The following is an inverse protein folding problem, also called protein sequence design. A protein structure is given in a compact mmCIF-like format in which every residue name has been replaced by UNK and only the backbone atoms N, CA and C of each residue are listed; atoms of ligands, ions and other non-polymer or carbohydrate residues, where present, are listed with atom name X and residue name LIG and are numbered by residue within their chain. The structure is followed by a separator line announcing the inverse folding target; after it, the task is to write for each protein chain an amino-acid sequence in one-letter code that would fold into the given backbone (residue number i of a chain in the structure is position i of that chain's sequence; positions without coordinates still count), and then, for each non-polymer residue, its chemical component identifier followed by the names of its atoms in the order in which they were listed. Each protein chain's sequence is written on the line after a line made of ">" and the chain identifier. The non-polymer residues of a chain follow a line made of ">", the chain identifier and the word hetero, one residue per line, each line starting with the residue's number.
data_IF_616776846638
#
_entry.id   IF_616776846638
#
_cell.length_a   1.000
_cell.length_b   1.000
_cell.length_c   1.000
_cell.angle_alpha   90.00
_cell.angle_beta   90.00
_cell.angle_gamma   90.00
#
_symmetry.space_group_name_H-M   'P 1'
#
loop_
_entity.id
_entity.type
_entity.pdbx_description
1 polymer ?
#
# COMPACT_ATOMS: atom_id res chain seq x y z
N UNK A 1 36.30 21.19 0.93
CA UNK A 1 35.30 20.23 0.15
C UNK A 1 34.63 19.02 1.00
N UNK A 2 34.03 19.46 2.37
CA UNK A 2 33.62 18.02 2.95
C UNK A 2 32.02 17.34 2.49
N UNK A 3 32.53 16.17 1.96
CA UNK A 3 31.22 15.28 1.65
C UNK A 3 30.13 15.26 2.66
N UNK A 4 28.60 16.07 1.75
CA UNK A 4 27.69 15.43 2.44
C UNK A 4 27.55 14.03 2.51
N UNK A 5 27.74 13.26 3.25
CA UNK A 5 27.20 11.89 4.38
C UNK A 5 25.50 12.34 4.36
N UNK A 6 25.21 11.37 3.40
CA UNK A 6 23.44 11.58 3.51
C UNK A 6 23.73 11.06 4.86
N UNK A 7 23.02 10.98 5.63
CA UNK A 7 22.73 10.50 6.88
C UNK A 7 20.97 10.43 6.78
N UNK A 8 21.25 8.44 6.24
CA UNK A 8 20.11 7.69 6.16
C UNK A 8 19.55 7.50 7.46
N UNK A 9 18.05 8.27 7.76
CA UNK A 9 17.46 7.69 8.82
C UNK A 9 17.28 6.09 9.06
N UNK A 10 17.96 6.08 10.03
CA UNK A 10 18.17 4.36 10.59
C UNK A 10 16.87 3.90 10.89
N UNK A 11 15.96 2.87 10.15
CA UNK A 11 15.25 2.26 10.63
C UNK A 11 15.86 1.10 11.89
N UNK A 12 14.65 1.26 12.72
CA UNK A 12 15.48 0.01 14.04
C UNK A 12 13.93 -0.55 14.19
N UNK A 13 14.22 -2.11 13.90
CA UNK A 13 13.17 -3.10 13.46
C UNK A 13 13.87 -4.41 13.88
N UNK A 14 12.49 -5.58 13.88
CA UNK A 14 13.08 -6.70 13.70
C UNK A 14 13.35 -6.86 12.41
N UNK A 15 14.28 -8.06 12.13
CA UNK A 15 14.31 -8.21 10.57
C UNK A 15 13.64 -8.40 9.39
N UNK A 16 12.42 -9.36 10.36
CA UNK A 16 11.20 -9.34 9.49
C UNK A 16 10.33 -8.30 9.45
N UNK A 17 10.37 -7.48 10.57
CA UNK A 17 9.72 -6.16 9.92
C UNK A 17 10.92 -5.04 9.22
N UNK A 18 11.98 -4.74 9.13
CA UNK A 18 12.26 -4.41 7.97
C UNK A 18 12.62 -4.78 6.70
N UNK A 19 12.27 -5.84 6.68
CA UNK A 19 12.45 -6.87 4.68
C UNK A 19 11.06 -6.58 4.70
N UNK A 20 9.95 -6.36 5.65
CA UNK A 20 8.40 -5.92 5.17
C UNK A 20 7.60 -5.23 5.33
N UNK A 21 8.64 -4.00 5.77
CA UNK A 21 8.17 -2.40 6.09
C UNK A 21 8.96 -1.50 4.50
N UNK A 22 8.79 -1.75 3.74
CA UNK A 22 9.60 -0.88 2.46
C UNK A 22 8.89 -0.23 1.91
N UNK A 23 7.30 0.04 2.18
CA UNK A 23 6.74 0.96 1.52
C UNK A 23 5.55 1.66 2.48
N UNK A 24 5.06 3.12 2.27
CA UNK A 24 4.67 4.22 2.77
C UNK A 24 3.43 4.04 1.42
N UNK A 25 2.15 3.55 1.87
CA UNK A 25 0.88 3.68 0.71
C UNK A 25 0.70 5.30 1.25
N UNK A 26 0.47 5.99 -0.01
CA UNK A 26 -0.12 7.65 -0.31
C UNK A 26 -1.46 7.56 -0.87
N UNK A 27 -2.08 8.17 -0.58
CA UNK A 27 -3.41 8.02 -1.40
C UNK A 27 -4.10 9.47 -1.95
N UNK A 28 -4.52 9.47 -2.84
CA UNK A 28 -5.23 10.76 -3.66
C UNK A 28 -6.42 9.99 -4.43
N UNK A 29 -7.67 11.33 -4.30
CA UNK A 29 -8.69 11.49 -5.21
C UNK A 29 -7.91 11.65 -6.58
N UNK A 30 -8.74 10.15 -7.35
CA UNK A 30 -8.51 10.74 -9.19
C UNK A 30 -9.67 10.94 -9.71
N UNK A 31 -9.95 11.68 -10.48
CA UNK A 31 -10.58 12.13 -11.91
C UNK A 31 -10.23 11.42 -13.00
N UNK A 32 -11.03 10.55 -13.92
CA UNK A 32 -10.29 9.64 -14.89
C UNK A 32 -11.25 10.05 -16.03
N UNK A 33 -10.30 10.52 -17.26
CA UNK A 33 -11.25 10.99 -18.61
C UNK A 33 -12.21 9.77 -19.04
N UNK A 34 -11.67 8.54 -19.06
CA UNK A 34 -12.30 7.53 -19.56
C UNK A 34 -12.51 6.71 -17.84
N UNK A 35 -13.80 7.09 -17.49
CA UNK A 35 -14.61 6.02 -16.37
C UNK A 35 -14.56 4.55 -16.74
N UNK A 36 -15.14 4.59 -18.08
CA UNK A 36 -15.72 2.92 -18.38
C UNK A 36 -14.22 2.42 -18.52
N UNK A 37 -13.28 2.13 -19.17
CA UNK A 37 -12.43 1.65 -19.32
C UNK A 37 -11.70 1.12 -18.54
N UNK A 38 -11.24 2.34 -17.13
CA UNK A 38 -10.91 2.26 -16.32
C UNK A 38 -11.31 1.20 -14.99
N UNK A 39 -12.66 1.50 -15.13
CA UNK A 39 -13.60 0.49 -14.43
C UNK A 39 -13.87 -1.07 -15.30
N UNK A 40 -13.43 -0.94 -16.63
CA UNK A 40 -13.34 -2.54 -17.13
C UNK A 40 -12.14 -2.83 -16.50
N UNK A 41 -10.86 -2.47 -16.14
CA UNK A 41 -9.67 -2.72 -16.23
C UNK A 41 -10.09 -3.36 -14.53
N UNK A 42 -10.18 -2.55 -13.49
CA UNK A 42 -11.00 -3.19 -12.42
C UNK A 42 -11.56 -4.47 -12.19
N UNK A 43 -12.48 -4.45 -13.33
CA UNK A 43 -13.58 -5.38 -13.29
C UNK A 43 -13.05 -7.20 -13.78
N UNK A 44 -11.86 -6.72 -14.60
CA UNK A 44 -11.07 -7.65 -15.62
C UNK A 44 -10.04 -8.52 -14.23
N UNK A 45 -9.38 -7.05 -13.75
CA UNK A 45 -8.34 -7.79 -12.71
C UNK A 45 -9.07 -8.69 -11.37
N UNK A 46 -10.27 -7.96 -10.69
CA UNK A 46 -10.59 -8.54 -9.81
C UNK A 46 -11.10 -9.63 -10.61
N UNK A 47 -11.59 -10.03 -11.35
CA UNK A 47 -11.91 -11.47 -12.08
C UNK A 47 -10.89 -12.34 -12.01
N UNK A 48 -9.40 -12.22 -12.39
CA UNK A 48 -8.46 -12.59 -12.79
C UNK A 48 -8.16 -13.06 -10.98
N UNK A 49 -8.09 -12.13 -9.93
CA UNK A 49 -7.63 -12.36 -8.71
C UNK A 49 -8.86 -13.74 -8.06
N UNK A 50 -10.23 -13.31 -8.32
CA UNK A 50 -11.08 -14.61 -7.95
C UNK A 50 -10.78 -15.95 -8.19
N UNK A 51 -10.62 -16.26 -9.80
CA UNK A 51 -10.78 -16.95 -10.60
C UNK A 51 -9.23 -17.50 -10.22
N UNK A 52 -8.45 -17.34 -9.99
CA UNK A 52 -7.01 -17.55 -9.44
C UNK A 52 -7.27 -18.06 -8.14
N UNK A 53 -7.98 -17.95 -7.35
CA UNK A 53 -8.51 -18.31 -5.57
C UNK A 53 -8.17 -20.28 -5.67
N UNK A 54 -9.01 -20.70 -6.34
CA UNK A 54 -9.22 -21.75 -5.76
C UNK A 54 -8.23 -22.80 -6.70
N UNK A 55 -7.84 -22.61 -8.04
CA UNK A 55 -7.00 -22.81 -9.00
C UNK A 55 -5.41 -22.68 -7.83
N UNK A 56 -5.28 -21.94 -7.30
CA UNK A 56 -4.36 -21.93 -6.27
C UNK A 56 -3.95 -23.13 -5.36
N UNK A 57 -4.97 -23.04 -4.51
CA UNK A 57 -5.74 -23.64 -3.08
C UNK A 57 -5.60 -25.72 -3.57
N UNK A 58 -5.40 -25.51 -5.18
CA UNK A 58 -5.45 -27.13 -5.68
C UNK A 58 -3.98 -27.28 -6.05
N UNK A 59 -2.94 -26.06 -5.71
CA UNK A 59 -1.64 -26.66 -6.38
C UNK A 59 -1.34 -26.00 -7.51
N UNK A 60 -2.35 -25.51 -8.37
CA UNK A 60 -1.71 -24.97 -9.20
C UNK A 60 -1.05 -23.31 -9.39
N UNK A 61 0.47 -23.76 -10.23
CA UNK A 61 1.49 -22.84 -10.44
C UNK A 61 0.69 -21.34 -11.36
N UNK A 62 1.83 -20.09 -10.29
CA UNK A 62 1.39 -19.07 -11.00
C UNK A 62 1.66 -18.70 -12.75
N UNK A 63 2.44 -19.59 -12.95
CA UNK A 63 3.01 -19.71 -14.05
C UNK A 63 2.31 -20.85 -15.35
N UNK A 64 1.16 -21.50 -14.98
CA UNK A 64 0.08 -21.93 -15.63
C UNK A 64 -1.01 -21.05 -15.63
N UNK A 65 -1.35 -20.25 -14.25
CA UNK A 65 -2.83 -19.44 -14.41
C UNK A 65 -1.96 -17.99 -15.10
N UNK A 66 -1.12 -17.79 -15.35
CA UNK A 66 -0.51 -16.51 -16.70
C UNK A 66 -1.23 -16.75 -17.34
N UNK A 67 -0.91 -18.52 -18.15
CA UNK A 67 -1.60 -18.61 -19.70
C UNK A 67 -2.54 -18.90 -19.78
N UNK A 68 -3.63 -19.27 -18.53
CA UNK A 68 -4.72 -19.69 -18.85
C UNK A 68 -5.89 -18.38 -18.78
N UNK A 69 -5.06 -17.41 -17.94
CA UNK A 69 -5.84 -16.07 -17.63
C UNK A 69 -5.42 -14.75 -18.56
N UNK A 70 -4.76 -15.35 -19.24
CA UNK A 70 -4.17 -13.92 -20.13
C UNK A 70 -4.92 -13.42 -21.51
N UNK A 71 -5.96 -14.32 -21.74
CA UNK A 71 -7.08 -13.80 -22.37
C UNK A 71 -7.82 -12.96 -21.56
N UNK A 72 -8.31 -13.20 -20.19
CA UNK A 72 -9.12 -12.32 -19.39
C UNK A 72 -8.57 -10.73 -19.25
N UNK A 73 -7.04 -10.48 -18.98
CA UNK A 73 -6.11 -9.33 -18.68
C UNK A 73 -4.98 -9.51 -19.59
N UNK A 74 -4.88 -9.15 -20.87
CA UNK A 74 -3.83 -9.14 -21.64
C UNK A 74 -2.83 -8.33 -21.02
N UNK A 75 -2.26 -8.29 -20.03
CA UNK A 75 -1.01 -7.15 -19.87
C UNK A 75 -0.51 -8.30 -18.76
N UNK A 76 0.99 -8.79 -18.83
CA UNK A 76 1.29 -9.27 -18.20
C UNK A 76 1.77 -8.93 -16.84
N UNK A 77 2.36 -8.02 -16.94
CA UNK A 77 2.22 -7.08 -15.60
C UNK A 77 0.88 -7.05 -14.18
N UNK A 78 -0.43 -6.63 -15.11
CA UNK A 78 -1.41 -6.82 -14.50
C UNK A 78 -1.72 -7.68 -13.54
N UNK A 79 -1.38 -8.81 -14.30
CA UNK A 79 -1.86 -10.30 -14.80
C UNK A 79 -1.10 -10.78 -13.25
N UNK A 80 0.21 -10.77 -13.98
CA UNK A 80 1.62 -11.24 -12.12
C UNK A 80 0.65 -10.84 -11.07
N UNK A 81 0.62 -9.32 -11.13
CA UNK A 81 0.39 -8.92 -9.87
C UNK A 81 -0.83 -9.26 -9.41
N UNK A 82 -2.14 -9.27 -10.15
CA UNK A 82 -3.34 -9.85 -9.54
C UNK A 82 -2.95 -11.69 -9.09
N UNK A 83 -2.24 -11.87 -10.23
CA UNK A 83 -2.24 -13.44 -9.22
C UNK A 83 -1.08 -13.56 -8.09
N UNK A 84 -0.22 -12.47 -7.85
CA UNK A 84 0.51 -12.94 -6.83
C UNK A 84 -0.38 -12.69 -5.43
N UNK A 85 -1.35 -11.70 -5.84
CA UNK A 85 -2.58 -10.95 -4.71
C UNK A 85 -3.01 -12.11 -4.22
N UNK A 86 -3.73 -12.81 -5.74
CA UNK A 86 -4.44 -14.29 -5.33
C UNK A 86 -4.19 -15.30 -4.12
N UNK A 87 -2.37 -15.14 -4.94
CA UNK A 87 -1.67 -16.32 -4.01
C UNK A 87 -1.65 -15.90 -2.24
N UNK A 88 -1.49 -14.48 -2.01
CA UNK A 88 -1.04 -13.51 -0.35
C UNK A 88 -2.21 -13.99 0.09
N UNK A 89 -3.69 -14.28 -0.63
CA UNK A 89 -4.89 -14.32 0.20
C UNK A 89 -5.16 -15.87 0.37
N UNK A 90 -4.52 -16.94 -0.87
CA UNK A 90 -4.40 -18.25 -0.67
C UNK A 90 -3.52 -18.62 0.80
N UNK A 91 -2.26 -18.40 0.85
CA UNK A 91 -1.55 -18.54 1.84
C UNK A 91 -2.01 -18.14 3.16
N UNK A 92 -2.99 -16.93 3.38
CA UNK A 92 -3.39 -16.35 4.11
C UNK A 92 -4.47 -17.32 4.54
N UNK A 93 -5.26 -17.83 3.99
CA UNK A 93 -6.21 -19.17 4.43
C UNK A 93 -5.99 -20.04 4.93
N UNK A 94 -4.93 -20.90 3.98
CA UNK A 94 -4.25 -21.89 4.41
C UNK A 94 -3.53 -21.88 5.86
N UNK A 95 -2.70 -20.84 6.54
CA UNK A 95 -2.34 -20.38 7.54
C UNK A 95 -3.84 -20.06 8.41
N UNK A 96 -4.55 -19.72 8.45
CA UNK A 96 -5.65 -19.37 9.25
C UNK A 96 -6.61 -21.02 8.80
N UNK A 97 -6.68 -21.90 8.15
CA UNK A 97 -7.19 -23.31 8.28
C UNK A 97 -6.21 -24.18 9.47
N UNK A 98 -5.36 -23.68 8.99
CA UNK A 98 -4.37 -24.87 9.98
C UNK A 98 -4.25 -24.83 12.06
N UNK A 99 -4.46 -22.98 12.01
CA UNK A 99 -5.12 -22.96 13.05
C UNK A 99 -6.19 -22.88 13.56
N UNK A 100 -7.22 -22.88 13.15
CA UNK A 100 -9.22 -23.36 13.34
C UNK A 100 -9.54 -24.98 12.71
N UNK A 101 -8.89 -25.35 12.19
CA UNK A 101 -9.68 -27.17 11.28
C UNK A 101 -10.34 -26.41 10.91
N UNK A 102 -10.87 -25.47 10.25
CA UNK A 102 -12.27 -24.95 9.29
C UNK A 102 -11.48 -24.86 7.96
N UNK A 103 -12.53 -25.19 7.32
CA UNK A 103 -12.25 -24.21 5.75
C UNK A 103 -12.76 -22.99 5.54
N UNK A 104 -11.93 -22.32 5.18
CA UNK A 104 -12.03 -20.62 4.93
C UNK A 104 -12.84 -20.17 3.77
N UNK A 105 -13.77 -19.95 3.29
CA UNK A 105 -13.62 -19.43 2.26
C UNK A 105 -13.81 -18.10 1.83
N UNK A 106 -12.45 -17.32 1.02
CA UNK A 106 -12.50 -16.29 1.03
C UNK A 106 -13.58 -15.44 -0.08
N UNK A 107 -14.39 -14.80 0.07
CA UNK A 107 -15.06 -13.46 -0.91
C UNK A 107 -14.26 -12.39 -1.42
N UNK A 108 -14.54 -12.34 -2.59
CA UNK A 108 -13.70 -10.67 -2.65
C UNK A 108 -14.75 -9.85 -3.48
N UNK A 109 -15.55 -8.93 -2.48
CA UNK A 109 -16.42 -8.12 -3.03
C UNK A 109 -16.37 -7.41 -3.69
N UNK A 110 -15.60 -6.17 -3.36
CA UNK A 110 -14.80 -5.00 -4.42
C UNK A 110 -14.56 -5.61 -5.63
N UNK A 111 -14.02 -4.34 -6.35
CA UNK A 111 -13.25 -4.52 -7.57
C UNK A 111 -12.20 -3.37 -7.53
N UNK A 112 -10.57 -3.47 -7.74
CA UNK A 112 -9.69 -2.80 -7.58
C UNK A 112 -8.87 -2.99 -9.20
N UNK A 113 -7.59 -2.33 -9.41
CA UNK A 113 -6.45 -2.96 -9.56
C UNK A 113 -4.63 -2.37 -9.18
N UNK A 114 -3.85 -3.82 -9.37
CA UNK A 114 -2.82 -2.98 -8.78
C UNK A 114 -1.74 -3.21 -10.07
N UNK A 115 -1.00 -2.25 -9.95
CA UNK A 115 0.60 -2.91 -10.83
C UNK A 115 1.79 -2.79 -9.96
N UNK A 116 2.25 -3.54 -9.44
CA UNK A 116 4.10 -3.42 -9.27
C UNK A 116 4.31 -2.78 -9.87
N UNK A 117 5.88 -2.29 -9.14
CA UNK A 117 6.19 -1.28 -9.43
C UNK A 117 7.93 -1.91 -10.17
N UNK A 118 8.74 -1.14 -10.83
CA UNK A 118 9.67 -1.61 -11.50
C UNK A 118 11.18 -0.01 -11.74
N UNK A 119 12.20 -0.44 -11.01
CA UNK A 119 12.92 0.76 -11.23
C UNK A 119 13.24 0.75 -12.63
N UNK A 120 13.45 -0.39 -13.24
CA UNK A 120 13.60 -0.35 -14.83
C UNK A 120 12.36 -0.07 -16.22
N UNK A 121 11.26 -0.09 -15.03
CA UNK A 121 10.38 0.26 -16.26
C UNK A 121 10.11 1.85 -15.81
N UNK A 122 11.20 2.50 -15.25
CA UNK A 122 10.94 4.14 -14.95
C UNK A 122 9.81 4.27 -13.88
N UNK A 123 9.72 3.49 -12.69
CA UNK A 123 8.89 3.90 -11.78
C UNK A 123 7.53 2.56 -11.81
N UNK A 124 7.22 2.53 -12.53
CA UNK A 124 5.96 1.69 -12.33
C UNK A 124 5.54 1.34 -14.37
N UNK A 125 5.34 0.11 -14.52
CA UNK A 125 5.16 0.18 -16.04
C UNK A 125 3.88 0.47 -16.84
N UNK A 126 2.70 0.50 -15.63
CA UNK A 126 1.06 0.33 -15.89
C UNK A 126 0.74 1.30 -15.36
N UNK A 127 0.83 2.33 -14.22
CA UNK A 127 0.66 3.59 -13.61
C UNK A 127 2.05 4.64 -13.97
N UNK A 128 1.86 5.96 -14.85
CA UNK A 128 2.53 6.99 -14.45
C UNK A 128 1.87 7.94 -13.72
N UNK A 129 2.71 8.29 -13.36
CA UNK A 129 2.23 9.92 -12.91
C UNK A 129 3.28 11.49 -13.42
N UNK A 130 2.88 12.36 -13.25
CA UNK A 130 4.01 13.50 -13.24
C UNK A 130 3.15 14.71 -13.00
N UNK A 131 3.71 15.29 -11.49
CA UNK A 131 3.62 16.40 -10.77
C UNK A 131 3.39 17.39 -11.07
N UNK A 132 2.21 18.04 -11.57
CA UNK A 132 1.82 19.90 -11.46
C UNK A 132 1.63 20.23 -10.15
N UNK A 133 1.43 21.43 -9.81
CA UNK A 133 1.32 22.38 -8.65
C UNK A 133 0.38 22.24 -7.91
N UNK A 134 -0.69 22.24 -8.34
CA UNK A 134 -1.96 21.71 -7.66
C UNK A 134 -2.62 20.54 -7.92
N UNK A 135 -2.23 19.56 -8.83
CA UNK A 135 -2.54 17.99 -8.95
C UNK A 135 -1.49 17.50 -9.26
N UNK A 136 -1.44 16.10 -10.00
CA UNK A 136 -0.82 14.76 -10.35
C UNK A 136 -1.75 14.40 -11.81
N UNK A 137 -0.84 14.45 -12.62
CA UNK A 137 -1.57 13.66 -13.98
C UNK A 137 -1.26 12.16 -13.73
N UNK A 138 -2.36 11.41 -13.88
CA UNK A 138 -1.70 10.46 -13.77
C UNK A 138 -1.80 9.44 -14.96
N UNK A 139 -1.02 8.57 -15.61
CA UNK A 139 -1.76 7.90 -16.77
C UNK A 139 -1.57 6.60 -16.39
N UNK A 140 -3.00 5.86 -16.87
CA UNK A 140 -2.99 3.96 -16.91
C UNK A 140 -2.94 3.62 -18.18
N UNK A 141 -2.08 2.71 -18.31
CA UNK A 141 -2.02 1.38 -19.46
C UNK A 141 -3.28 0.31 -19.36
N UNK A 142 -4.26 1.15 -20.38
CA UNK A 142 -5.00 0.03 -20.58
C UNK A 142 -4.31 -1.31 -21.52
N UNK A 143 -4.90 -2.48 -20.96
CA UNK A 143 -4.66 -3.59 -21.05
C UNK A 143 -4.72 -3.79 -22.59
N UNK A 144 -6.34 -3.45 -23.26
CA UNK A 144 -6.62 -3.74 -24.56
C UNK A 144 -6.59 -2.61 -25.54
N UNK A 145 -5.74 -1.26 -24.86
CA UNK A 145 -5.54 -0.33 -26.02
C UNK A 145 -4.37 0.97 -25.39
N UNK A 146 -5.17 2.05 -25.68
CA UNK A 146 -4.58 3.03 -24.98
C UNK A 146 -3.82 3.51 -23.89
N UNK A 147 -3.13 4.34 -23.39
CA UNK A 147 -3.11 5.06 -22.30
C UNK A 147 -4.71 6.22 -21.79
N UNK A 148 -4.93 6.12 -20.40
CA UNK A 148 -6.00 6.81 -19.96
C UNK A 148 -5.30 7.62 -18.76
N UNK A 149 -5.94 9.15 -19.07
CA UNK A 149 -5.30 10.09 -18.50
C UNK A 149 -6.37 10.21 -17.11
N UNK A 150 -6.08 10.68 -16.16
CA UNK A 150 -7.26 11.10 -15.18
C UNK A 150 -6.02 12.58 -14.16
N UNK A 151 -6.77 13.14 -13.68
CA UNK A 151 -5.94 14.11 -12.59
C UNK A 151 -6.39 13.46 -11.12
N UNK A 152 -4.62 13.31 -10.10
CA UNK A 152 -4.93 12.73 -9.20
C UNK A 152 -5.16 13.66 -8.28
N UNK A 153 -5.60 14.48 -6.93
CA UNK A 153 -5.60 15.17 -5.83
C UNK A 153 -4.90 14.36 -4.72
N UNK A 154 -3.67 14.91 -4.34
CA UNK A 154 -2.80 14.09 -3.09
C UNK A 154 -3.08 15.49 -1.67
N UNK A 155 -2.47 15.36 -0.67
CA UNK A 155 -2.09 15.80 0.22
C UNK A 155 -1.14 17.09 -0.18
N UNK A 156 -1.18 18.82 -0.14
CA UNK A 156 -0.08 19.20 -0.76
C UNK A 156 1.64 19.18 0.00
N UNK A 157 1.38 18.68 1.01
CA UNK A 157 2.49 18.06 1.63
C UNK A 157 3.52 17.02 0.92
N UNK A 158 2.52 16.21 0.07
CA UNK A 158 3.23 15.18 -0.17
C UNK A 158 3.82 15.46 -1.95
N UNK A 159 3.57 16.75 -2.56
CA UNK A 159 3.68 16.76 -3.49
C UNK A 159 5.70 16.94 -3.85
N UNK A 160 5.96 17.57 -3.29
CA UNK A 160 7.99 17.35 -2.97
C UNK A 160 8.39 16.10 -2.90
N UNK A 161 7.36 15.14 -2.27
CA UNK A 161 7.98 13.47 -2.21
C UNK A 161 7.44 13.00 -3.76
N UNK A 162 6.42 13.29 -3.74
CA UNK A 162 6.12 12.71 -5.81
C UNK A 162 6.78 13.30 -6.72
N UNK A 163 7.30 14.37 -6.28
CA UNK A 163 8.14 15.43 -7.56
C UNK A 163 9.50 14.29 -7.47
N UNK A 164 9.93 14.01 -6.24
CA UNK A 164 11.13 13.42 -5.44
C UNK A 164 11.23 11.94 -6.36
N UNK A 165 9.99 11.20 -6.30
CA UNK A 165 10.07 10.10 -6.59
C UNK A 165 9.67 9.89 -8.13
N UNK A 166 9.50 10.66 -9.05
CA UNK A 166 9.30 11.06 -10.37
C UNK A 166 10.51 11.24 -10.94
N UNK A 167 11.60 11.64 -10.60
CA UNK A 167 12.59 11.90 -10.61
C UNK A 167 13.72 10.53 -10.68
N UNK A 168 13.65 9.90 -9.18
CA UNK A 168 13.93 8.88 -8.97
C UNK A 168 13.62 7.69 -10.01
N UNK A 169 11.95 7.72 -10.57
CA UNK A 169 11.71 6.55 -11.34
C UNK A 169 12.00 6.95 -12.59
N UNK A 170 12.14 7.99 -13.42
CA UNK A 170 12.76 8.36 -14.27
C UNK A 170 14.25 8.08 -14.77
N UNK A 171 15.42 8.53 -13.56
CA UNK A 171 16.74 7.78 -13.74
C UNK A 171 16.33 6.32 -13.37
N UNK A 172 15.44 5.80 -13.46
CA UNK A 172 15.18 4.44 -13.31
C UNK A 172 16.13 4.09 -11.99
N UNK A 173 16.17 4.40 -10.48
CA UNK A 173 16.90 4.60 -9.45
C UNK A 173 15.87 3.65 -8.62
N UNK A 174 14.81 4.04 -8.86
CA UNK A 174 13.35 3.43 -7.90
C UNK A 174 11.79 3.07 -8.48
N UNK A 175 11.84 1.73 -8.04
CA UNK A 175 9.97 1.87 -8.12
C UNK A 175 9.42 2.38 -7.51
N UNK A 176 7.73 2.12 -7.94
CA UNK A 176 6.84 2.27 -6.94
C UNK A 176 5.84 1.70 -7.14
N UNK A 177 4.98 0.80 -6.83
CA UNK A 177 3.45 0.06 -7.02
C UNK A 177 2.54 1.33 -6.85
N UNK A 178 1.76 0.74 -7.55
CA UNK A 178 0.37 1.79 -7.61
C UNK A 178 -1.35 1.10 -7.31
N UNK A 179 -1.61 1.18 -7.01
CA UNK A 179 -3.26 0.65 -6.57
C UNK A 179 -4.52 1.71 -6.88
N UNK A 180 -5.82 1.06 -7.74
CA UNK A 180 -6.67 1.68 -7.70
C UNK A 180 -7.96 1.63 -7.40
N UNK A 181 -8.37 1.77 -6.66
CA UNK A 181 -9.57 1.39 -6.02
C UNK A 181 -11.37 2.09 -5.92
N UNK A 182 -12.40 1.73 -5.58
CA UNK A 182 -13.24 1.93 -5.89
C UNK A 182 -14.17 1.94 -5.05
N UNK A 183 -14.23 2.98 -3.59
CA UNK A 183 -14.95 2.66 -2.29
C UNK A 183 -16.06 3.82 -2.75
N UNK A 184 -15.80 5.45 -2.47
CA UNK A 184 -17.16 6.34 -2.94
C UNK A 184 -16.72 6.63 -4.37
N UNK A 185 -15.05 6.74 -4.74
CA UNK A 185 -14.71 7.51 -5.88
C UNK A 185 -13.52 6.82 -5.55
N UNK A 186 -13.16 6.89 -7.46
CA UNK A 186 -12.10 6.68 -7.39
C UNK A 186 -11.13 7.01 -6.59
N UNK A 187 -9.67 6.19 -6.72
CA UNK A 187 -8.71 6.75 -5.31
C UNK A 187 -7.21 5.76 -5.72
N UNK A 188 -6.12 6.56 -6.35
CA UNK A 188 -5.28 6.03 -6.26
C UNK A 188 -4.16 5.92 -5.03
N UNK A 189 -3.72 4.86 -5.02
CA UNK A 189 -2.52 4.31 -3.37
C UNK A 189 -1.38 4.55 -4.23
N UNK A 190 -0.30 5.43 -3.68
CA UNK A 190 0.64 5.05 -4.41
C UNK A 190 1.89 4.27 -3.42
N UNK A 191 2.18 3.32 -3.17
CA UNK A 191 3.54 2.42 -2.59
C UNK A 191 4.64 3.25 -2.80
N UNK A 192 5.27 4.51 -2.19
CA UNK A 192 6.24 5.25 -2.10
C UNK A 192 7.38 4.04 -1.18
N UNK A 193 8.56 4.33 -1.52
CA UNK A 193 9.81 3.48 -0.77
C UNK A 193 9.42 4.38 1.09
N UNK A 194 9.58 3.38 2.18
CA UNK A 194 9.72 4.25 3.21
C UNK A 194 10.42 4.84 3.59
N UNK A 195 12.00 4.55 3.35
CA UNK A 195 13.08 5.58 3.14
C UNK A 195 12.96 7.42 2.13
N UNK A 196 11.91 6.92 1.52
CA UNK A 196 12.06 8.32 0.72
C UNK A 196 10.41 9.21 1.47
N UNK A 197 10.02 8.59 2.25
CA UNK A 197 8.74 9.07 2.98
C UNK A 197 9.39 9.44 3.88
N UNK A 198 10.67 8.76 4.87
CA UNK A 198 11.23 9.21 6.09
C UNK A 198 12.01 10.44 5.91
N UNK A 199 12.71 10.86 4.44
CA UNK A 199 13.01 12.12 4.20
C UNK A 199 12.79 13.03 4.05
N UNK A 200 11.24 13.38 3.60
CA UNK A 200 10.39 13.71 3.48
C UNK A 200 9.51 14.63 4.72
N UNK A 201 8.94 13.53 5.53
CA UNK A 201 8.48 13.65 6.68
C UNK A 201 8.65 13.74 8.31
N UNK A 202 10.30 13.07 8.26
CA UNK A 202 10.60 12.61 9.16
C UNK A 202 11.62 14.22 9.81
N UNK A 203 11.17 14.57 11.02
CA UNK A 203 11.43 15.65 11.94
C UNK A 203 13.16 15.25 12.06
N UNK A 204 13.91 16.13 12.27
CA UNK A 204 14.89 15.99 12.72
C UNK A 204 14.41 15.55 14.09
N UNK A 205 15.60 14.35 14.45
CA UNK A 205 15.54 14.28 16.11
C UNK A 205 15.19 15.61 16.99
N UNK A 206 14.43 16.06 17.69
CA UNK A 206 14.84 16.80 18.78
C UNK A 206 15.72 16.76 19.45
N UNK A 207 17.00 17.60 19.95
CA UNK A 207 17.52 17.07 21.61
C UNK A 207 16.30 16.74 22.34
N UNK A 208 16.07 15.71 21.98
CA UNK A 208 15.01 14.93 22.84
C UNK A 208 15.53 14.83 24.33
N UNK A 209 14.24 15.02 25.20
CA UNK A 209 14.27 14.63 26.79
C UNK A 209 14.74 13.99 27.07
N UNK A 210 15.11 12.77 26.65
CA UNK A 210 15.56 11.18 26.95
C UNK A 210 14.00 10.27 26.98
N UNK A 211 13.26 10.79 26.65
CA UNK A 211 11.70 10.69 26.42
C UNK A 211 11.61 9.49 25.44
N UNK A 212 10.80 8.03 25.73
CA UNK A 212 10.72 6.68 24.65
C UNK A 212 9.01 7.06 24.45
N UNK A 213 8.69 6.92 23.48
CA UNK A 213 7.05 6.73 23.64
C UNK A 213 7.02 5.70 23.40
N UNK A 214 5.64 4.68 23.68
CA UNK A 214 5.47 3.04 23.02
C UNK A 214 3.99 3.29 22.70
N UNK A 215 3.75 2.71 21.83
CA UNK A 215 2.78 2.39 20.91
C UNK A 215 2.25 1.40 21.20
N UNK A 216 0.79 1.04 21.57
CA UNK A 216 -0.10 -0.14 21.88
C UNK A 216 -1.24 -0.11 20.77
N UNK A 217 -1.29 -0.93 19.67
CA UNK A 217 -2.64 -0.55 18.61
C UNK A 217 -3.42 -1.67 18.85
N UNK A 218 -4.83 -1.53 19.23
CA UNK A 218 -5.43 -2.70 19.14
C UNK A 218 -6.81 -2.18 17.77
N UNK A 219 -7.87 -3.18 17.89
CA UNK A 219 -8.56 -2.60 17.08
C UNK A 219 -9.92 -1.39 17.10
N UNK A 220 -9.50 -1.04 18.23
CA UNK A 220 -11.18 -0.52 19.15
C UNK A 220 -10.09 0.95 19.54
N UNK A 221 -8.44 1.06 20.17
CA UNK A 221 -8.37 1.61 21.00
C UNK A 221 -6.39 1.92 20.34
N UNK A 222 -5.90 3.38 21.11
CA UNK A 222 -4.73 3.21 20.38
C UNK A 222 -3.83 3.33 22.34
N UNK A 223 -3.27 3.23 22.69
CA UNK A 223 -2.88 2.86 23.56
C UNK A 223 -1.11 3.74 23.62
N UNK A 224 -0.36 5.27 24.42
CA UNK A 224 0.42 5.26 24.31
C UNK A 224 0.98 5.47 25.33
N UNK A 225 2.23 5.28 25.75
CA UNK A 225 3.02 5.16 27.06
C UNK A 225 4.26 6.24 26.80
N UNK A 226 4.62 7.49 28.05
CA UNK A 226 5.83 8.22 27.72
C UNK A 226 6.85 7.74 28.91
N UNK A 227 7.98 6.72 28.40
CA UNK A 227 8.48 6.62 29.52
C UNK A 227 10.38 7.67 29.33
N UNK A 228 10.53 7.65 30.59
CA UNK A 228 12.18 8.30 30.94
C UNK A 228 13.22 7.21 30.30
N UNK A 229 14.57 7.58 30.51
CA UNK A 229 15.42 6.64 30.20
C UNK A 229 15.71 5.75 31.39
N UNK A 230 15.38 6.25 32.87
CA UNK A 230 15.25 4.67 33.53
C UNK A 230 14.10 4.53 33.95
N UNK A 231 13.01 4.24 33.04
CA UNK A 231 12.07 3.58 32.62
C UNK A 231 10.64 3.94 33.63
N UNK A 232 10.49 4.98 33.69
CA UNK A 232 9.68 5.49 34.32
C UNK A 232 8.57 6.01 33.66
N UNK A 233 7.44 5.87 33.62
CA UNK A 233 6.39 6.01 32.95
C UNK A 233 6.23 8.11 33.72
N UNK A 234 6.31 8.69 32.17
CA UNK A 234 6.09 10.02 32.34
C UNK A 234 4.50 10.73 32.54
N UNK A 235 3.80 9.87 31.10
CA UNK A 235 2.43 9.98 30.99
C UNK A 235 1.88 8.95 30.17
N UNK A 236 0.42 8.70 30.04
CA UNK A 236 -0.14 7.81 29.03
C UNK A 236 -1.18 7.68 29.05
N UNK A 237 -1.86 7.79 27.54
CA UNK A 237 -3.23 8.03 27.28
C UNK A 237 -3.86 7.27 26.29
N UNK A 238 -5.01 7.19 26.46
CA UNK A 238 -5.79 6.02 25.76
C UNK A 238 -6.42 6.85 24.48
N UNK A 239 -6.40 7.19 23.37
CA UNK A 239 -8.17 7.02 22.22
C UNK A 239 -8.52 6.16 21.45
N UNK A 240 -9.78 6.04 22.21
CA UNK A 240 -10.97 5.10 21.57
C UNK A 240 -11.52 5.49 20.28
N UNK A 241 -11.01 4.90 19.15
CA UNK A 241 -11.98 4.87 17.97
C UNK A 241 -13.51 4.89 17.61
N UNK A 242 -13.73 6.14 17.70
CA UNK A 242 -15.12 5.85 17.15
C UNK A 242 -16.04 5.19 16.34
N UNK A 243 -15.17 4.95 15.67
CA UNK A 243 -16.11 4.12 13.88
C UNK A 243 -15.81 2.82 14.59
N UNK A 244 -15.05 1.66 15.35
CA UNK A 244 -14.90 1.02 15.71
C UNK A 244 -16.18 0.46 16.85
N UNK A 245 -17.18 -0.15 16.21
CA UNK A 245 -18.23 -1.15 17.07
C UNK A 245 -17.51 -2.08 17.64
N UNK A 246 -17.23 -2.00 19.26
CA UNK A 246 -16.75 -3.00 19.72
C UNK A 246 -18.04 -3.84 20.36
N UNK A 247 -18.11 -4.98 19.95
CA UNK A 247 -19.04 -6.05 19.84
C UNK A 247 -18.18 -6.77 21.39
N UNK A 248 -19.06 -6.32 22.86
CA UNK A 248 -18.84 -7.01 24.09
C UNK A 248 -17.89 -6.32 25.27
N UNK A 249 -17.33 -5.04 24.81
CA UNK A 249 -16.74 -4.30 26.36
C UNK A 249 -17.48 -2.92 26.35
N UNK A 250 -17.84 -3.07 27.84
CA UNK A 250 -18.25 -2.02 28.83
C UNK A 250 -17.32 -0.13 28.68
N UNK A 251 -18.23 0.62 28.01
CA UNK A 251 -17.38 1.49 27.76
C UNK A 251 -17.35 2.29 29.17
N UNK A 252 -16.86 1.82 30.57
CA UNK A 252 -17.29 2.18 31.87
C UNK A 252 -15.60 2.38 32.40
N UNK A 253 -14.89 3.38 32.47
CA UNK A 253 -13.49 3.98 32.88
C UNK A 253 -13.78 2.87 34.51
N UNK A 254 -12.79 2.67 34.48
CA UNK A 254 -12.37 2.01 35.94
C UNK A 254 -11.76 3.61 36.90
N UNK A 255 -12.52 3.37 37.51
CA UNK A 255 -11.99 4.79 38.52
C UNK A 255 -11.01 4.57 39.11
#
# INVERSE_FOLDING_TARGET
>A
MLSQMTLKNKIIGSKKAIENFQFVTINGKVIFHDKERITRIARAYSQVVKSAINPLLEGKSIEELTKDLYSILPNYIYLETALKQANTIVEELLDKEDEKGEIIHAKVKKFWFASRGNKADKGNRNVKFHVIDDHVLVKVKDPWGKWIVGKAYFGKEYLSLLKELEELANRKEEGYGAMITFKHYPMIHLQVPLWLYLKHFSTQKPSGYGLVAGFDLNGDRLNVVVVDRQGKIITFKTWWYTEAVSHGYSKELPV
#
